data_IF_267145550894
#
_entry.id   IF_267145550894
#
_cell.length_a   1.000
_cell.length_b   1.000
_cell.length_c   1.000
_cell.angle_alpha   90.00
_cell.angle_beta   90.00
_cell.angle_gamma   90.00
#
_symmetry.space_group_name_H-M   'P 1'
#
loop_
_entity.id
_entity.type
_entity.pdbx_description
1 polymer ?
#
# COMPACT_ATOMS: atom_id res chain seq x y z
N UNK A 1 13.34 5.74 3.85
CA UNK A 1 12.55 4.66 2.77
C UNK A 1 13.37 4.60 1.89
N UNK A 2 13.24 3.40 0.88
CA UNK A 2 13.36 3.21 -0.40
C UNK A 2 12.11 3.33 -0.84
N UNK A 3 11.86 3.97 -2.04
CA UNK A 3 10.37 3.89 -2.74
C UNK A 3 10.32 2.76 -3.91
N UNK A 4 9.45 2.41 -4.28
CA UNK A 4 8.97 1.25 -5.25
C UNK A 4 8.07 1.64 -5.60
N UNK A 5 7.61 1.59 -6.71
CA UNK A 5 6.18 1.10 -7.68
C UNK A 5 6.10 0.01 -8.42
N UNK A 6 4.88 -0.77 -8.65
CA UNK A 6 4.41 -2.17 -8.79
C UNK A 6 3.34 -2.27 -9.71
N UNK A 7 2.80 -2.47 -10.85
CA UNK A 7 2.12 -2.78 -11.21
C UNK A 7 1.18 -4.46 -11.50
N UNK A 8 0.25 -4.19 -10.79
CA UNK A 8 -0.06 -5.87 -10.87
C UNK A 8 0.73 -6.60 -9.90
N UNK A 9 -0.12 -8.14 -9.67
CA UNK A 9 0.02 -9.10 -8.44
C UNK A 9 1.63 -9.59 -8.67
N UNK A 10 1.76 -9.90 -10.39
CA UNK A 10 3.03 -10.78 -10.38
C UNK A 10 4.40 -9.75 -10.15
N UNK A 11 4.21 -8.48 -10.06
CA UNK A 11 5.12 -7.78 -10.51
C UNK A 11 5.75 -7.29 -8.42
N UNK A 12 4.44 -6.95 -7.92
CA UNK A 12 4.68 -7.55 -6.46
C UNK A 12 5.23 -8.12 -6.01
N UNK A 13 5.05 -9.28 -6.67
CA UNK A 13 5.21 -11.02 -6.08
C UNK A 13 7.03 -10.88 -6.39
N UNK A 14 7.42 -10.65 -7.39
CA UNK A 14 9.00 -10.29 -7.94
C UNK A 14 9.73 -9.75 -6.50
N UNK A 15 9.12 -8.43 -6.49
CA UNK A 15 9.93 -7.43 -5.69
C UNK A 15 9.91 -7.58 -4.03
N UNK A 16 8.68 -8.05 -3.66
CA UNK A 16 8.46 -8.68 -2.19
C UNK A 16 10.10 -9.51 -2.30
N UNK A 17 10.12 -10.42 -3.01
CA UNK A 17 10.81 -11.64 -3.08
C UNK A 17 12.29 -11.27 -2.84
N UNK A 18 12.69 -10.13 -3.10
CA UNK A 18 13.76 -9.94 -3.48
C UNK A 18 14.31 -8.60 -1.97
N UNK A 19 13.10 -8.69 -1.31
CA UNK A 19 13.60 -7.47 -0.49
C UNK A 19 13.92 -7.87 1.05
N UNK A 20 14.83 -7.36 1.26
CA UNK A 20 15.13 -7.45 2.88
C UNK A 20 14.75 -6.70 3.69
N UNK A 21 14.38 -6.94 5.09
CA UNK A 21 14.05 -6.02 6.58
C UNK A 21 12.65 -5.42 6.21
N UNK A 22 12.00 -4.31 6.69
CA UNK A 22 11.03 -3.77 6.53
C UNK A 22 10.40 -3.72 5.57
N UNK A 23 9.48 -3.59 4.69
CA UNK A 23 8.33 -3.78 3.81
C UNK A 23 6.91 -3.03 4.18
N UNK A 24 6.87 -2.15 3.60
CA UNK A 24 5.50 -1.43 3.31
C UNK A 24 4.30 -1.36 2.24
N UNK A 25 3.36 -1.76 2.17
CA UNK A 25 2.71 -1.69 1.31
C UNK A 25 1.80 -1.35 1.29
N UNK A 26 1.39 0.15 0.07
CA UNK A 26 0.29 0.73 -0.19
C UNK A 26 -0.87 -0.32 -1.34
N UNK A 27 -1.48 -0.60 -1.26
CA UNK A 27 -2.86 -1.18 -2.32
C UNK A 27 -3.51 -0.26 -2.69
N UNK A 28 -3.38 0.20 -4.08
CA UNK A 28 -4.14 1.61 -4.49
C UNK A 28 -4.46 1.36 -6.09
N UNK A 29 -5.79 1.63 -6.17
CA UNK A 29 -6.36 1.72 -7.60
C UNK A 29 -5.76 2.60 -8.55
N UNK A 30 -5.61 1.22 -9.63
CA UNK A 30 -4.34 1.97 -10.79
C UNK A 30 -5.19 3.28 -11.82
N UNK A 31 -3.95 4.13 -11.91
CA UNK A 31 -4.72 5.59 -12.19
C UNK A 31 -4.86 5.61 -14.20
N UNK A 32 -6.38 6.52 -14.13
CA UNK A 32 -6.73 6.48 -15.48
C UNK A 32 -6.62 8.08 -15.64
N UNK A 33 -6.08 8.83 -16.58
CA UNK A 33 -5.67 9.58 -17.20
C UNK A 33 -5.23 10.72 -15.75
N UNK A 34 -4.11 10.07 -14.96
CA UNK A 34 -3.15 10.77 -13.90
C UNK A 34 -4.07 10.70 -12.70
N UNK A 35 -5.22 10.15 -12.88
CA UNK A 35 -5.78 9.77 -11.28
C UNK A 35 -6.58 8.48 -10.87
N UNK A 36 -6.61 8.29 -9.78
CA UNK A 36 -7.37 6.30 -9.65
C UNK A 36 -8.60 6.24 -9.84
N UNK A 37 -8.98 5.34 -10.30
CA UNK A 37 -9.91 5.05 -10.47
C UNK A 37 -11.05 5.45 -9.36
N UNK A 38 -10.76 4.53 -8.12
CA UNK A 38 -11.04 4.61 -6.90
C UNK A 38 -10.87 6.08 -6.18
N UNK A 39 -11.97 6.31 -5.79
CA UNK A 39 -12.30 7.85 -4.85
C UNK A 39 -11.48 7.79 -3.65
N UNK A 40 -11.50 6.90 -2.77
CA UNK A 40 -10.97 6.48 -1.41
C UNK A 40 -9.53 6.38 -2.00
N UNK A 41 -8.67 6.31 -2.96
CA UNK A 41 -7.15 6.15 -3.28
C UNK A 41 -6.56 7.48 -3.82
N UNK A 42 -7.88 8.23 -4.29
CA UNK A 42 -7.73 10.02 -4.49
C UNK A 42 -7.43 10.77 -3.59
N UNK A 43 -8.14 10.22 -2.49
CA UNK A 43 -8.55 11.35 -1.20
C UNK A 43 -7.13 11.26 -0.70
N UNK A 44 -6.83 9.45 -0.29
CA UNK A 44 -5.66 9.04 0.77
C UNK A 44 -4.18 9.41 0.09
N UNK A 45 -4.00 9.35 -1.21
CA UNK A 45 -2.37 9.68 -2.09
C UNK A 45 -1.74 10.50 -1.32
N UNK A 46 -2.76 12.06 -1.20
CA UNK A 46 -2.10 13.20 -0.95
C UNK A 46 -1.35 12.99 0.74
N UNK A 47 -2.55 12.17 1.14
CA UNK A 47 -2.13 12.08 3.10
C UNK A 47 -0.93 11.09 3.16
N UNK A 48 -0.78 9.83 2.27
CA UNK A 48 0.52 9.29 2.27
C UNK A 48 1.57 9.61 1.61
N UNK A 49 1.43 10.40 0.53
CA UNK A 49 2.54 10.89 -0.05
C UNK A 49 3.26 12.06 0.80
N UNK A 50 2.43 12.88 1.60
CA UNK A 50 3.13 13.97 2.43
C UNK A 50 4.07 13.34 3.49
N UNK A 51 3.75 12.16 3.82
CA UNK A 51 4.21 11.15 5.26
C UNK A 51 5.50 10.46 4.47
N UNK A 52 5.63 9.73 3.75
CA UNK A 52 6.78 9.13 3.13
C UNK A 52 7.64 10.33 2.79
N UNK A 53 7.29 11.41 2.16
CA UNK A 53 8.55 12.54 1.94
C UNK A 53 8.94 13.50 2.87
N UNK A 54 8.20 13.52 3.51
CA UNK A 54 9.02 13.96 5.57
C UNK A 54 10.03 13.31 5.91
N UNK A 55 11.06 14.05 5.84
CA UNK A 55 12.21 13.59 6.03
C UNK A 55 12.11 12.43 7.66
N UNK A 56 11.16 12.64 8.51
CA UNK A 56 11.43 11.76 9.41
C UNK A 56 11.25 10.73 9.55
N UNK A 57 10.29 10.23 7.74
CA UNK A 57 9.79 8.65 7.61
C UNK A 57 10.44 8.53 6.27
N UNK A 58 10.93 9.40 5.52
CA UNK A 58 12.03 9.37 4.88
C UNK A 58 13.60 8.88 5.06
N UNK A 59 14.01 8.62 6.31
CA UNK A 59 15.08 8.15 7.12
C UNK A 59 14.70 6.61 7.41
N UNK A 60 13.85 6.47 7.32
CA UNK A 60 13.59 5.47 8.08
C UNK A 60 13.96 4.17 7.16
N UNK A 61 14.61 2.61 7.53
CA UNK A 61 15.26 1.98 7.16
C UNK A 61 14.33 0.69 6.65
N UNK A 62 13.89 1.45 5.76
CA UNK A 62 12.46 0.60 5.51
C UNK A 62 12.34 0.84 3.42
N UNK A 63 11.29 -0.26 3.05
CA UNK A 63 11.22 -0.02 1.44
C UNK A 63 9.48 0.20 1.39
N UNK A 64 9.22 0.79 1.12
CA UNK A 64 8.09 1.79 0.40
C UNK A 64 7.31 1.18 -0.86
N UNK A 65 6.49 0.43 -0.92
CA UNK A 65 5.89 0.00 -2.57
C UNK A 65 4.53 0.36 -2.18
N UNK A 66 4.03 1.26 -3.74
CA UNK A 66 3.18 1.58 -4.33
C UNK A 66 2.79 0.45 -5.57
N UNK A 67 1.58 -0.31 -5.03
CA UNK A 67 0.86 -1.54 -5.51
C UNK A 67 -0.49 -1.02 -6.53
N UNK A 68 0.00 -0.74 -7.85
CA UNK A 68 -1.50 -0.62 -8.66
C UNK A 68 -2.12 -1.70 -8.39
N UNK A 69 -3.13 -1.95 -8.11
CA UNK A 69 -3.74 -3.66 -8.10
C UNK A 69 -5.00 -3.88 -9.80
N UNK A 70 -4.43 -3.09 -10.69
CA UNK A 70 -4.97 -3.26 -11.82
C UNK A 70 -6.33 -2.38 -12.05
N UNK A 71 -7.12 -2.33 -13.08
CA UNK A 71 -8.12 -2.26 -13.06
C UNK A 71 -9.64 -1.83 -12.48
N UNK A 72 -10.49 -1.66 -12.70
CA UNK A 72 -11.29 -2.06 -11.37
C UNK A 72 -12.29 -3.66 -11.17
N UNK A 73 -12.46 -3.89 -12.76
CA UNK A 73 -13.38 -5.11 -12.91
C UNK A 73 -12.43 -5.91 -12.59
N UNK A 74 -10.79 -6.29 -12.51
CA UNK A 74 -9.93 -7.22 -12.03
C UNK A 74 -9.68 -7.14 -10.67
N UNK A 75 -9.89 -5.57 -9.84
CA UNK A 75 -10.18 -5.88 -8.38
C UNK A 75 -11.23 -6.23 -7.92
N UNK A 76 -12.14 -6.17 -8.64
CA UNK A 76 -14.04 -6.43 -8.06
C UNK A 76 -13.74 -7.93 -8.12
N UNK A 77 -12.96 -8.69 -8.90
CA UNK A 77 -13.35 -10.27 -9.22
C UNK A 77 -12.97 -10.33 -7.85
N UNK A 78 -13.93 -11.71 -6.96
CA UNK A 78 -13.72 -12.68 -5.74
C UNK A 78 -11.78 -13.61 -6.10
N UNK A 79 -11.51 -13.91 -7.27
CA UNK A 79 -10.81 -14.91 -7.68
C UNK A 79 -9.41 -13.69 -8.17
N UNK A 80 -9.42 -12.64 -7.94
CA UNK A 80 -8.41 -11.47 -7.50
C UNK A 80 -7.09 -11.85 -6.76
N UNK A 81 -5.42 -12.02 -7.17
CA UNK A 81 -4.93 -13.00 -6.55
C UNK A 81 -5.06 -11.96 -5.17
N UNK A 82 -5.03 -10.74 -5.42
CA UNK A 82 -4.68 -9.90 -4.32
C UNK A 82 -5.45 -10.36 -3.16
N UNK A 83 -6.75 -10.73 -3.41
CA UNK A 83 -8.35 -11.09 -2.67
C UNK A 83 -7.58 -12.50 -1.94
N UNK A 84 -7.42 -13.57 -2.77
CA UNK A 84 -6.95 -14.94 -2.05
C UNK A 84 -5.80 -15.03 -1.78
N UNK A 85 -4.53 -14.26 -1.90
CA UNK A 85 -3.60 -14.69 -1.47
C UNK A 85 -3.45 -14.62 0.62
N UNK A 86 -2.93 -15.96 0.71
CA UNK A 86 -3.15 -15.93 2.42
C UNK A 86 -2.51 -15.02 3.27
N UNK A 87 -1.99 -14.71 2.13
CA UNK A 87 -0.62 -13.40 3.02
C UNK A 87 -0.88 -11.91 2.91
N UNK A 88 -1.67 -12.08 2.28
CA UNK A 88 -2.20 -10.74 1.56
C UNK A 88 -4.16 -10.49 2.16
N UNK A 89 -4.98 -11.27 1.73
CA UNK A 89 -6.02 -11.01 2.41
C UNK A 89 -6.73 -9.99 2.12
N UNK A 90 -6.69 -9.23 0.84
CA UNK A 90 -7.15 -7.91 0.82
C UNK A 90 -8.65 -7.48 0.74
N UNK A 91 -9.50 -7.03 1.54
CA UNK A 91 -10.87 -6.77 1.58
C UNK A 91 -11.28 -5.53 0.56
N UNK A 92 -10.19 -4.62 0.78
CA UNK A 92 -10.89 -3.20 0.03
C UNK A 92 -9.44 -2.48 -0.30
N UNK A 93 -9.72 -1.21 -0.77
CA UNK A 93 -8.59 -0.47 -1.19
C UNK A 93 -9.04 1.07 -1.49
N UNK A 94 -8.04 2.23 -0.61
CA UNK A 94 -7.16 1.76 -0.30
C UNK A 94 -6.17 0.67 0.70
N UNK A 95 -5.31 -0.05 1.06
CA UNK A 95 -4.89 -0.32 2.23
C UNK A 95 -3.72 -0.10 2.50
N UNK A 96 -3.07 -0.35 3.20
CA UNK A 96 -1.29 -0.43 3.82
C UNK A 96 -1.36 -1.24 4.84
N UNK A 97 -0.18 -1.74 4.62
CA UNK A 97 0.21 -3.63 4.93
C UNK A 97 1.58 -3.19 5.43
N UNK A 98 1.89 -3.67 6.31
CA UNK A 98 3.46 -4.09 7.33
C UNK A 98 3.33 -5.44 7.02
N UNK A 99 4.53 -5.98 5.37
CA UNK A 99 4.88 -7.36 5.64
C UNK A 99 5.11 -8.08 6.92
N UNK A 100 4.80 -9.46 7.06
CA UNK A 100 5.74 -10.25 8.18
C UNK A 100 5.33 -9.93 9.27
N UNK A 101 3.96 -8.39 9.43
CA UNK A 101 3.73 -8.12 10.69
C UNK A 101 2.35 -8.69 10.96
N UNK A 102 1.65 -9.75 11.58
CA UNK A 102 0.53 -10.41 11.14
C UNK A 102 -0.22 -8.94 11.64
N UNK A 103 -1.56 -9.15 11.36
CA UNK A 103 -3.01 -8.06 11.48
C UNK A 103 -2.60 -6.34 11.43
N UNK A 104 -0.91 -5.88 11.11
CA UNK A 104 -0.17 -4.39 11.03
C UNK A 104 -0.77 -4.07 9.46
N UNK A 105 -2.04 -3.60 9.73
CA UNK A 105 -2.69 -2.95 8.57
C UNK A 105 -3.74 -1.62 8.75
N UNK A 106 -3.75 -0.66 7.96
CA UNK A 106 -5.03 -0.04 8.18
C UNK A 106 -4.97 0.37 6.48
N UNK A 107 -6.80 0.81 6.29
CA UNK A 107 -7.87 0.57 5.57
C UNK A 107 -7.92 2.03 5.26
N UNK A 108 -8.91 2.44 4.10
CA UNK A 108 -9.22 3.17 3.45
C UNK A 108 -9.49 4.93 4.07
N UNK A 109 -10.17 4.90 4.96
CA UNK A 109 -10.64 6.12 5.66
C UNK A 109 -9.44 6.40 6.60
N UNK A 110 -8.79 5.42 7.26
CA UNK A 110 -7.92 4.94 8.29
C UNK A 110 -6.71 6.02 7.36
N UNK A 111 -6.27 6.15 5.96
CA UNK A 111 -5.19 6.43 5.44
C UNK A 111 -5.46 7.56 5.00
N UNK A 112 -6.35 8.45 5.41
CA UNK A 112 -7.12 10.14 5.13
C UNK A 112 -6.70 10.51 6.28
N UNK A 113 -6.54 10.14 6.86
CA UNK A 113 -5.77 10.66 8.62
C UNK A 113 -4.19 10.68 8.98
N UNK A 114 -3.81 12.10 8.56
CA UNK A 114 -1.95 11.80 8.68
C UNK A 114 -1.88 11.42 10.17
N UNK A 115 -2.20 11.63 11.16
CA UNK A 115 -2.18 10.94 12.53
C UNK A 115 -1.63 9.81 12.69
N UNK A 116 -2.95 8.77 12.20
CA UNK A 116 -3.07 7.28 11.51
C UNK A 116 -2.12 7.01 10.99
N UNK A 117 -1.61 7.57 9.98
CA UNK A 117 -0.44 7.14 8.49
C UNK A 117 0.88 7.60 9.26
N UNK A 118 0.86 7.92 10.08
CA UNK A 118 2.21 8.45 11.22
C UNK A 118 2.84 7.78 11.57
N UNK A 119 1.71 7.22 12.89
CA UNK A 119 1.55 6.33 13.58
C UNK A 119 1.87 4.75 13.34
N UNK A 120 1.18 4.22 12.30
CA UNK A 120 1.66 3.34 11.54
C UNK A 120 2.81 2.94 10.92
N UNK A 121 3.80 4.03 10.71
CA UNK A 121 5.05 3.63 10.34
C UNK A 121 6.15 3.22 11.09
N UNK A 122 5.83 4.46 12.66
CA UNK A 122 6.89 4.40 13.98
C UNK A 122 6.43 3.41 14.99
N UNK A 123 5.11 2.69 14.26
CA UNK A 123 4.75 1.86 15.41
C UNK A 123 5.56 0.57 15.55
N UNK A 124 5.97 0.14 16.81
CA UNK A 124 6.68 -0.92 17.26
C UNK A 124 6.14 -2.08 17.54
N UNK A 125 4.96 -2.23 18.38
CA UNK A 125 4.30 -3.19 18.73
C UNK A 125 4.17 -4.34 17.86
#
# INVERSE_FOLDING_TARGET
MLEVTVNGYNELQKVISTMNGRVFILFTGSKVNGKSWCPDCVEAEPVVDSVIKDETFKSLNATFITCFVGAREYWKDPACPFRTDPSLKLTCIPTLLEMNRKHKRIVETQLKNIGIVKDFFVDDD
#
